data_IF_577036320097
#
_entry.id   IF_577036320097
#
_cell.length_a   1.000
_cell.length_b   1.000
_cell.length_c   1.000
_cell.angle_alpha   90.00
_cell.angle_beta   90.00
_cell.angle_gamma   90.00
#
_symmetry.space_group_name_H-M   'P 1'
#
loop_
_entity.id
_entity.type
_entity.pdbx_description
1 polymer ?
#
# COMPACT_ATOMS: atom_id res chain seq x y z
N UNK A 1 -6.43 -5.88 -34.02
CA UNK A 1 -4.73 -5.62 -34.19
C UNK A 1 -3.86 -4.07 -34.12
N UNK A 2 -4.34 -3.47 -34.66
CA UNK A 2 -3.81 -1.45 -34.73
C UNK A 2 -3.68 -1.12 -33.26
N UNK A 3 -4.19 -1.20 -32.56
CA UNK A 3 -3.98 -0.90 -31.22
C UNK A 3 -2.96 -1.52 -30.22
N UNK A 4 -3.04 -2.57 -30.32
CA UNK A 4 -1.96 -3.43 -29.54
C UNK A 4 -0.60 -3.55 -29.87
N UNK A 5 -0.15 -2.97 -31.15
CA UNK A 5 1.37 -2.49 -31.78
C UNK A 5 1.63 -1.64 -31.15
N UNK A 6 0.23 0.14 -31.14
CA UNK A 6 0.32 0.98 -30.74
C UNK A 6 0.76 1.10 -29.11
N UNK A 7 -0.01 0.30 -28.09
CA UNK A 7 0.06 0.64 -27.12
C UNK A 7 1.41 -0.34 -26.31
N UNK A 8 2.16 -1.05 -27.22
CA UNK A 8 3.56 -1.86 -26.68
C UNK A 8 4.36 -0.59 -27.07
N UNK A 9 4.32 0.12 -28.15
CA UNK A 9 5.21 1.10 -28.38
C UNK A 9 5.38 2.16 -27.14
N UNK A 10 4.25 2.66 -27.09
CA UNK A 10 3.83 3.87 -26.17
C UNK A 10 4.92 3.33 -24.40
N UNK A 11 3.87 2.32 -23.87
CA UNK A 11 4.95 1.44 -23.05
C UNK A 11 6.30 1.12 -23.30
N UNK A 12 6.61 1.14 -24.22
CA UNK A 12 8.45 0.95 -24.38
C UNK A 12 8.56 -0.84 -24.16
N UNK A 13 7.59 -1.60 -24.47
CA UNK A 13 7.52 -2.87 -24.18
C UNK A 13 7.97 -3.07 -23.14
N UNK A 14 8.20 -2.35 -21.80
CA UNK A 14 7.89 -2.86 -20.42
C UNK A 14 6.62 -3.27 -19.62
N UNK A 15 6.61 -4.33 -19.41
CA UNK A 15 5.50 -5.36 -19.36
C UNK A 15 5.34 -6.06 -18.17
N UNK A 16 6.40 -5.30 -17.19
CA UNK A 16 6.97 -6.00 -15.89
C UNK A 16 6.25 -5.37 -15.11
N UNK A 17 4.70 -5.20 -14.77
CA UNK A 17 4.07 -4.37 -12.99
C UNK A 17 4.19 -4.83 -12.26
N UNK A 18 4.63 -4.19 -10.95
CA UNK A 18 4.64 -4.46 -9.35
C UNK A 18 3.54 -3.64 -8.74
N UNK A 19 2.57 -5.23 -8.60
CA UNK A 19 1.41 -4.22 -8.08
C UNK A 19 1.28 -4.19 -6.61
N UNK A 20 0.61 -3.02 -5.68
CA UNK A 20 0.60 -2.81 -4.35
C UNK A 20 0.26 -4.25 -3.57
N UNK A 21 -0.63 -4.72 -3.83
CA UNK A 21 -1.10 -6.26 -3.40
C UNK A 21 0.04 -7.25 -2.60
N UNK A 22 0.83 -7.34 -3.52
CA UNK A 22 2.12 -8.01 -3.29
C UNK A 22 2.67 -7.48 -1.79
N UNK A 23 2.88 -6.05 -1.63
CA UNK A 23 3.26 -5.24 -0.66
C UNK A 23 2.27 -5.51 1.03
N UNK A 24 1.16 -5.34 0.50
CA UNK A 24 -0.27 -5.24 1.43
C UNK A 24 0.44 -6.54 1.99
N UNK A 25 0.12 -7.92 1.43
CA UNK A 25 0.17 -8.86 2.27
C UNK A 25 1.43 -9.28 2.64
N UNK A 26 3.07 -8.74 2.31
CA UNK A 26 4.07 -9.09 3.08
C UNK A 26 3.54 -8.26 4.52
N UNK A 27 2.88 -6.88 4.63
CA UNK A 27 3.21 -6.12 5.76
C UNK A 27 2.58 -6.46 6.42
N UNK A 28 0.96 -7.05 6.14
CA UNK A 28 -0.02 -8.32 6.63
C UNK A 28 0.74 -8.90 7.65
N UNK A 29 1.45 -9.89 6.80
CA UNK A 29 2.29 -11.35 7.39
C UNK A 29 3.17 -10.68 8.99
N UNK A 30 3.69 -9.49 8.76
CA UNK A 30 4.61 -8.61 9.90
C UNK A 30 3.61 -8.51 11.10
N UNK A 31 2.46 -7.86 11.02
CA UNK A 31 1.74 -7.37 11.95
C UNK A 31 1.05 -8.55 13.26
N UNK A 32 1.27 -8.58 14.25
CA UNK A 32 1.10 -9.54 14.83
C UNK A 32 -0.16 -9.11 15.88
N UNK A 33 -1.72 -10.01 15.47
CA UNK A 33 -2.97 -9.49 16.37
C UNK A 33 -3.58 -10.15 15.92
N UNK A 34 -5.32 -10.13 16.31
CA UNK A 34 -6.22 -10.66 16.21
C UNK A 34 -6.82 -11.00 14.57
N UNK A 35 -6.72 -12.50 14.19
CA UNK A 35 -6.84 -12.47 13.02
C UNK A 35 -7.96 -12.28 12.01
N UNK A 36 -9.10 -12.11 13.00
CA UNK A 36 -10.85 -11.57 11.96
C UNK A 36 -9.99 -10.42 12.43
N UNK A 37 -9.88 -9.54 12.88
CA UNK A 37 -9.64 -8.12 12.74
C UNK A 37 -8.56 -7.64 11.42
N UNK A 38 -7.34 -8.27 11.82
CA UNK A 38 -6.30 -8.80 10.39
C UNK A 38 -7.45 -9.02 8.95
N UNK A 39 -7.68 -9.96 9.10
CA UNK A 39 -8.45 -10.37 7.74
C UNK A 39 -9.99 -9.27 7.29
N UNK A 40 -10.21 -8.11 8.38
CA UNK A 40 -11.13 -7.37 8.03
C UNK A 40 -10.64 -6.22 7.54
N UNK A 41 -8.95 -6.00 7.91
CA UNK A 41 -8.72 -4.46 7.52
C UNK A 41 -7.56 -4.70 6.48
N UNK A 42 -7.16 -5.89 6.07
CA UNK A 42 -6.73 -6.62 4.53
C UNK A 42 -8.08 -6.39 3.52
N UNK A 43 -8.77 -6.66 3.92
CA UNK A 43 -10.35 -6.84 3.13
C UNK A 43 -10.69 -4.89 2.67
N UNK A 44 -10.22 -4.53 3.80
CA UNK A 44 -10.61 -2.81 3.87
C UNK A 44 -9.75 -2.22 2.38
N UNK A 45 -8.50 -2.71 2.84
CA UNK A 45 -7.19 -2.13 2.30
C UNK A 45 -6.91 -2.52 1.29
N UNK A 46 -7.46 -3.71 0.59
CA UNK A 46 -7.59 -4.46 -0.63
C UNK A 46 -8.95 -3.69 -1.21
N UNK A 47 -10.11 -3.06 -1.23
CA UNK A 47 -10.59 -1.82 -1.50
C UNK A 47 -9.88 -1.19 -1.74
N UNK A 48 -9.53 -0.18 -1.16
CA UNK A 48 -8.22 0.98 -1.42
C UNK A 48 -7.91 0.93 -2.62
N UNK A 49 -6.73 -0.37 -2.74
CA UNK A 49 -5.93 -0.36 -3.68
C UNK A 49 -7.02 -0.81 -5.01
N UNK A 50 -7.59 -0.88 -5.32
CA UNK A 50 -8.88 -0.83 -6.28
C UNK A 50 -9.26 -0.10 -6.56
N UNK A 51 -9.82 0.93 -5.65
CA UNK A 51 -9.82 2.86 -5.86
C UNK A 51 -8.94 3.53 -5.87
N UNK A 52 -7.66 2.71 -5.83
CA UNK A 52 -6.03 3.75 -5.94
C UNK A 52 -6.19 3.66 -7.61
N UNK A 53 -6.34 2.10 -8.20
CA UNK A 53 -5.98 1.92 -9.88
C UNK A 53 -6.80 2.75 -10.46
N UNK A 54 -8.21 3.72 -10.14
CA UNK A 54 -8.88 4.36 -11.10
C UNK A 54 -8.41 5.31 -11.01
N UNK A 55 -7.23 5.85 -9.81
CA UNK A 55 -6.89 7.40 -9.91
C UNK A 55 -5.24 7.22 -10.74
N UNK A 56 -4.70 8.51 -10.81
CA UNK A 56 -3.27 8.47 -11.05
C UNK A 56 -2.24 8.06 -10.13
N UNK A 57 -2.38 7.45 -9.05
CA UNK A 57 -1.31 7.24 -8.14
C UNK A 57 -0.56 6.12 -8.04
N UNK A 58 -0.61 5.51 -9.40
CA UNK A 58 0.42 4.44 -9.59
C UNK A 58 1.47 5.14 -10.51
N UNK A 59 0.59 6.39 -11.07
CA UNK A 59 2.35 7.14 -12.03
C UNK A 59 3.15 7.98 -10.82
N UNK A 60 2.41 8.44 -9.55
CA UNK A 60 3.29 9.07 -8.48
C UNK A 60 3.50 8.65 -8.09
N UNK A 61 3.48 7.52 -7.33
CA UNK A 61 4.31 6.40 -6.00
C UNK A 61 4.24 5.09 -6.27
N UNK A 62 5.75 4.58 -5.78
CA UNK A 62 5.67 3.54 -5.85
C UNK A 62 4.88 2.47 -4.93
N UNK A 63 4.53 1.11 -5.64
CA UNK A 63 3.71 0.56 -4.86
C UNK A 63 4.07 -0.26 -3.33
N UNK A 64 4.73 0.20 -3.10
CA UNK A 64 5.24 0.35 -1.82
C UNK A 64 4.92 1.38 -0.51
N UNK A 65 4.25 2.13 -1.28
CA UNK A 65 4.36 3.47 -0.60
C UNK A 65 2.65 3.55 -0.36
N UNK A 66 2.35 3.11 -1.67
CA UNK A 66 0.78 2.84 -1.91
C UNK A 66 0.19 1.95 -1.09
N UNK A 67 0.98 0.91 -0.86
CA UNK A 67 0.37 -0.15 -0.32
C UNK A 67 0.25 0.19 1.38
N UNK A 68 1.45 1.03 1.89
CA UNK A 68 1.62 1.60 3.23
C UNK A 68 0.37 2.61 3.60
N UNK A 69 0.43 3.11 2.67
CA UNK A 69 -0.66 4.28 2.90
C UNK A 69 -1.96 3.66 3.04
N UNK A 70 -2.88 2.38 2.14
CA UNK A 70 -3.76 2.05 2.37
C UNK A 70 -4.25 0.97 3.57
N UNK A 71 -2.84 1.05 4.21
CA UNK A 71 -2.75 0.28 5.00
C UNK A 71 -3.11 0.77 6.44
N UNK A 72 -2.41 1.97 6.43
CA UNK A 72 -2.45 3.23 7.31
C UNK A 72 -3.95 3.61 7.33
N UNK A 73 -4.46 3.90 6.14
CA UNK A 73 -5.84 4.50 6.13
C UNK A 73 -6.90 3.64 6.75
N UNK A 74 -6.68 2.14 6.37
CA UNK A 74 -7.56 1.59 6.86
C UNK A 74 -7.46 1.02 8.14
N UNK A 75 -6.49 1.26 9.02
CA UNK A 75 -6.08 1.22 10.30
C UNK A 75 -6.92 2.15 11.24
N UNK A 76 -6.63 3.69 10.59
CA UNK A 76 -7.53 4.79 11.05
C UNK A 76 -9.10 4.47 10.98
N UNK A 77 -9.67 4.22 9.41
CA UNK A 77 -11.10 3.72 9.20
C UNK A 77 -11.38 2.98 10.45
N UNK A 78 -11.18 2.12 10.77
CA UNK A 78 -11.18 0.81 11.72
C UNK A 78 -10.83 0.97 12.94
N UNK A 79 -10.29 2.33 13.70
CA UNK A 79 -9.63 2.97 15.04
C UNK A 79 -8.83 1.90 15.43
N UNK A 80 -8.23 1.00 14.42
CA UNK A 80 -7.28 -0.21 15.41
C UNK A 80 -6.42 0.55 15.31
N UNK A 81 -5.39 0.05 16.57
CA UNK A 81 -3.69 0.25 16.54
C UNK A 81 -3.36 -1.02 16.42
N UNK A 82 -2.38 -0.45 15.62
CA UNK A 82 -1.22 -1.93 15.59
C UNK A 82 -0.04 -1.60 16.37
N UNK A 83 -0.71 -2.68 17.52
CA UNK A 83 0.36 -2.50 18.78
C UNK A 83 1.75 -3.24 18.76
N UNK A 84 1.52 -4.44 18.22
CA UNK A 84 2.72 -5.06 18.04
C UNK A 84 2.68 -5.86 16.31
N UNK A 85 4.41 -5.21 16.08
CA UNK A 85 4.96 -6.00 14.53
C UNK A 85 5.84 -6.34 15.14
N UNK A 86 6.20 -7.45 13.82
CA UNK A 86 7.72 -8.03 13.95
C UNK A 86 8.85 -6.91 13.26
N UNK A 87 10.44 -7.11 13.92
CA UNK A 87 10.90 -6.28 14.24
C UNK A 87 11.17 -4.74 15.18
N UNK A 88 9.67 -5.00 16.20
CA UNK A 88 9.35 -3.61 16.65
C UNK A 88 11.16 -2.91 17.34
N UNK A 89 10.82 -1.73 16.98
CA UNK A 89 12.33 -0.60 17.87
C UNK A 89 11.66 0.30 18.99
N UNK A 90 12.10 0.07 20.06
CA UNK A 90 11.55 1.04 20.83
C UNK A 90 11.50 2.39 20.58
N UNK A 91 10.19 3.31 20.17
CA UNK A 91 10.25 4.64 19.84
C UNK A 91 9.71 4.36 18.36
N UNK A 92 9.75 3.74 17.30
CA UNK A 92 9.22 4.02 15.59
C UNK A 92 7.70 3.47 15.38
N UNK A 93 7.74 4.32 14.63
CA UNK A 93 5.88 3.89 13.93
C UNK A 93 6.46 2.78 13.35
N UNK A 94 5.14 1.82 13.44
CA UNK A 94 4.96 0.69 12.84
C UNK A 94 5.32 1.35 11.03
N UNK A 95 4.86 2.17 10.08
CA UNK A 95 5.06 2.13 9.18
C UNK A 95 6.93 2.70 8.30
N UNK A 96 7.50 3.23 9.52
CA UNK A 96 9.05 3.45 9.17
C UNK A 96 9.27 2.25 8.89
N UNK A 97 9.10 1.09 9.50
CA UNK A 97 10.13 -0.26 9.31
C UNK A 97 9.37 -0.89 7.95
N UNK A 98 8.45 -0.22 7.07
CA UNK A 98 7.92 -0.27 5.95
C UNK A 98 8.44 -0.23 4.53
N UNK A 99 8.32 0.94 4.81
CA UNK A 99 9.44 1.68 3.68
C UNK A 99 10.67 2.56 4.12
N UNK A 100 11.93 2.17 4.03
CA UNK A 100 13.28 3.91 3.91
C UNK A 100 12.90 4.57 3.36
N UNK A 101 13.13 5.71 3.75
CA UNK A 101 12.76 7.30 3.32
C UNK A 101 11.37 7.92 3.42
N UNK A 102 10.15 7.30 3.71
CA UNK A 102 8.84 7.76 3.76
C UNK A 102 9.03 9.04 5.24
N UNK A 103 9.73 9.98 3.98
CA UNK A 103 9.93 11.81 4.94
C UNK A 103 8.35 12.24 5.29
N UNK A 104 9.12 12.74 6.37
CA UNK A 104 7.56 12.96 7.33
C UNK A 104 6.29 13.75 6.95
N UNK A 105 6.45 14.08 5.44
CA UNK A 105 5.68 15.21 4.89
C UNK A 105 4.86 14.00 4.20
N UNK A 106 4.75 12.91 3.47
CA UNK A 106 3.89 11.97 3.01
C UNK A 106 2.92 11.48 4.32
N UNK A 107 2.07 12.60 4.42
CA UNK A 107 0.62 12.07 5.39
C UNK A 107 0.42 11.33 4.62
N UNK A 108 -0.32 9.69 4.88
CA UNK A 108 -1.08 9.06 4.06
C UNK A 108 -2.22 9.17 3.49
N UNK A 109 -2.63 10.96 4.20
CA UNK A 109 -4.38 11.31 4.19
C UNK A 109 -4.34 12.92 3.67
N UNK A 110 -3.22 12.79 2.67
CA UNK A 110 -2.76 13.86 1.61
C UNK A 110 -2.97 13.45 0.03
N UNK A 111 -3.27 11.93 0.29
CA UNK A 111 -3.70 11.34 -1.29
C UNK A 111 -4.94 10.91 -1.34
N UNK A 112 -5.70 11.45 -0.41
CA UNK A 112 -7.01 11.07 -1.62
C UNK A 112 -7.64 13.21 -1.37
N UNK A 113 -6.86 13.78 -1.82
CA UNK A 113 -7.76 14.67 -2.08
C UNK A 113 -8.07 15.02 -3.31
#
# INVERSE_FOLDING_TARGET
MMYERVLLKTIKFDLQVSHPYKYLLNFTKRIKGDPERIKQLLQMAWSFINDSLATTLCLQWEPEIVACAVLYLATRMKKCTIEDWEGRQPGQRWWECFVENMSTEVRPCSFLK
#
